data_IF_053286399493
#
_entry.id   IF_053286399493
#
_cell.length_a   1.000
_cell.length_b   1.000
_cell.length_c   1.000
_cell.angle_alpha   90.00
_cell.angle_beta   90.00
_cell.angle_gamma   90.00
#
_symmetry.space_group_name_H-M   'P 1'
#
loop_
_entity.id
_entity.type
_entity.pdbx_description
1 polymer ?
2 non-polymer ?
3 water ?
#
# COMPACT_ATOMS: atom_id res chain seq x y z
N UNK A 2 -3.50 15.84 18.37
CA UNK A 2 -3.40 16.36 17.01
C UNK A 2 -4.36 15.62 16.09
N UNK A 3 -5.04 16.37 15.23
CA UNK A 3 -5.87 15.67 14.25
C UNK A 3 -5.08 15.19 13.05
N UNK A 4 -3.84 15.66 12.88
CA UNK A 4 -2.94 14.97 11.96
C UNK A 4 -2.64 13.60 12.55
N UNK A 5 -2.86 12.50 11.83
CA UNK A 5 -2.38 11.21 12.32
C UNK A 5 -0.87 11.24 12.49
N UNK A 6 -0.38 10.49 13.46
CA UNK A 6 1.05 10.43 13.75
C UNK A 6 1.55 9.01 13.44
N UNK A 7 2.50 8.91 12.52
CA UNK A 7 2.96 7.62 12.00
C UNK A 7 4.30 7.29 12.61
N UNK A 8 4.35 6.21 13.40
CA UNK A 8 5.57 5.77 14.05
C UNK A 8 6.19 4.63 13.27
N UNK A 9 7.41 4.84 12.77
CA UNK A 9 8.11 3.83 11.99
C UNK A 9 9.54 4.30 11.80
N UNK A 10 10.35 3.40 11.23
CA UNK A 10 11.65 3.83 10.73
C UNK A 10 11.47 4.79 9.57
N UNK A 11 12.53 5.54 9.27
CA UNK A 11 12.55 6.43 8.10
C UNK A 11 12.86 5.57 6.89
N UNK A 12 11.84 4.85 6.43
CA UNK A 12 11.98 3.88 5.36
C UNK A 12 10.59 3.52 4.87
N UNK A 13 10.52 2.93 3.69
CA UNK A 13 9.23 2.48 3.16
C UNK A 13 8.65 1.42 4.08
N UNK A 14 9.28 0.25 4.07
CA UNK A 14 8.91 -0.89 4.85
C UNK A 14 7.41 -1.11 4.92
N UNK A 15 6.90 -1.39 6.11
CA UNK A 15 5.51 -1.75 6.32
C UNK A 15 4.60 -0.54 6.49
N UNK A 16 5.14 0.67 6.51
CA UNK A 16 4.33 1.88 6.70
C UNK A 16 3.92 2.53 5.39
N UNK A 17 4.52 2.14 4.27
CA UNK A 17 4.35 2.92 3.05
C UNK A 17 2.92 2.84 2.52
N UNK A 18 2.24 1.70 2.67
CA UNK A 18 0.88 1.62 2.15
C UNK A 18 -0.05 2.55 2.92
N UNK A 19 0.24 2.80 4.21
CA UNK A 19 -0.55 3.75 5.00
C UNK A 19 -0.27 5.19 4.57
N UNK A 20 1.01 5.53 4.35
CA UNK A 20 1.34 6.83 3.77
C UNK A 20 0.55 7.07 2.49
N UNK A 21 0.54 6.06 1.60
CA UNK A 21 -0.18 6.18 0.33
C UNK A 21 -1.67 6.44 0.55
N UNK A 22 -2.29 5.68 1.44
CA UNK A 22 -3.74 5.81 1.58
C UNK A 22 -4.12 7.16 2.17
N UNK A 23 -3.37 7.61 3.19
CA UNK A 23 -3.59 8.94 3.74
C UNK A 23 -3.35 10.02 2.68
N UNK A 24 -2.27 9.90 1.93
CA UNK A 24 -2.00 10.90 0.90
C UNK A 24 -3.11 10.93 -0.14
N UNK A 25 -3.57 9.76 -0.58
CA UNK A 25 -4.66 9.70 -1.55
C UNK A 25 -5.94 10.33 -1.01
N UNK A 26 -6.18 10.18 0.31
CA UNK A 26 -7.36 10.74 0.96
C UNK A 26 -7.20 12.24 1.24
N UNK A 27 -6.05 12.82 0.93
CA UNK A 27 -5.83 14.24 1.17
C UNK A 27 -5.60 14.57 2.62
N UNK A 28 -5.11 13.61 3.41
CA UNK A 28 -5.01 13.76 4.86
C UNK A 28 -3.56 14.05 5.20
N UNK A 29 -3.29 15.26 5.71
CA UNK A 29 -1.96 15.59 6.19
C UNK A 29 -1.63 14.75 7.42
N UNK A 30 -0.39 14.29 7.49
CA UNK A 30 0.02 13.44 8.60
C UNK A 30 1.43 13.78 9.02
N UNK A 31 1.73 13.45 10.27
CA UNK A 31 3.03 13.66 10.86
C UNK A 31 3.75 12.32 10.97
N UNK A 32 5.06 12.34 10.80
CA UNK A 32 5.89 11.15 11.00
C UNK A 32 6.80 11.33 12.20
N UNK A 33 6.87 10.32 13.05
CA UNK A 33 7.86 10.31 14.13
C UNK A 33 8.76 9.10 13.87
N UNK A 34 9.97 9.37 13.41
CA UNK A 34 10.86 8.30 13.00
C UNK A 34 11.51 7.65 14.21
N UNK A 35 11.55 6.33 14.20
CA UNK A 35 12.38 5.58 15.13
C UNK A 35 13.83 5.69 14.65
N UNK A 36 14.65 6.40 15.41
CA UNK A 36 16.04 6.64 15.03
C UNK A 36 17.01 5.92 15.95
N UNK A 37 16.53 5.27 16.99
CA UNK A 37 17.37 4.65 18.01
C UNK A 37 16.60 3.55 18.68
N UNK A 38 17.33 2.64 19.33
CA UNK A 38 16.68 1.62 20.15
C UNK A 38 15.88 2.25 21.27
N UNK A 39 16.38 3.36 21.83
CA UNK A 39 15.65 4.05 22.89
C UNK A 39 14.29 4.52 22.41
N UNK A 40 14.19 4.95 21.14
CA UNK A 40 12.90 5.35 20.60
C UNK A 40 11.91 4.19 20.65
N UNK A 41 12.34 3.02 20.17
CA UNK A 41 11.48 1.86 20.18
C UNK A 41 11.15 1.41 21.60
N UNK A 42 12.16 1.38 22.48
CA UNK A 42 11.93 0.91 23.83
C UNK A 42 10.93 1.80 24.55
N UNK A 43 10.98 3.11 24.28
CA UNK A 43 10.05 4.04 24.90
C UNK A 43 8.62 3.78 24.48
N UNK A 44 8.38 3.62 23.16
CA UNK A 44 7.06 3.21 22.69
C UNK A 44 6.58 1.95 23.39
N UNK A 45 7.48 0.97 23.52
CA UNK A 45 7.11 -0.30 24.14
C UNK A 45 6.82 -0.10 25.63
N UNK A 46 7.74 0.57 26.34
CA UNK A 46 7.60 0.77 27.78
C UNK A 46 6.39 1.63 28.12
N UNK A 47 6.05 2.59 27.27
CA UNK A 47 4.89 3.45 27.45
C UNK A 47 3.57 2.76 27.12
N UNK A 48 3.61 1.48 26.69
CA UNK A 48 2.39 0.76 26.38
C UNK A 48 1.75 1.17 25.09
N UNK A 49 2.50 1.75 24.16
CA UNK A 49 1.92 2.22 22.91
C UNK A 49 1.83 1.15 21.84
N UNK A 50 2.55 0.03 22.00
CA UNK A 50 2.65 -0.99 20.95
C UNK A 50 2.05 -2.31 21.47
N UNK A 51 0.83 -2.62 21.04
CA UNK A 51 0.13 -3.76 21.64
C UNK A 51 0.96 -5.04 21.53
N UNK A 52 1.59 -5.29 20.39
CA UNK A 52 2.41 -6.47 20.21
C UNK A 52 3.89 -6.12 20.05
N UNK A 53 4.29 -4.99 20.65
CA UNK A 53 5.67 -4.53 20.76
C UNK A 53 6.29 -4.22 19.40
N UNK A 54 5.46 -4.05 18.37
CA UNK A 54 5.95 -3.80 17.03
C UNK A 54 5.37 -2.51 16.45
N UNK A 55 6.11 -1.93 15.51
CA UNK A 55 5.61 -0.88 14.62
C UNK A 55 5.42 -1.50 13.22
N UNK A 56 4.67 -0.84 12.32
CA UNK A 56 3.97 0.45 12.33
C UNK A 56 3.01 0.63 13.49
N UNK A 57 2.98 1.83 14.05
CA UNK A 57 1.88 2.26 14.90
C UNK A 57 1.41 3.62 14.41
N UNK A 58 0.10 3.83 14.41
CA UNK A 58 -0.49 5.10 14.00
C UNK A 58 -1.32 5.63 15.15
N UNK A 59 -0.99 6.82 15.63
CA UNK A 59 -1.88 7.53 16.54
C UNK A 59 -2.93 8.25 15.72
N UNK A 60 -4.20 7.87 15.92
CA UNK A 60 -5.31 8.48 15.18
C UNK A 60 -6.57 8.35 16.03
N UNK A 61 -7.31 9.45 16.15
CA UNK A 61 -8.60 9.48 16.84
C UNK A 61 -8.53 8.85 18.22
N UNK A 62 -7.47 9.18 18.95
CA UNK A 62 -7.32 8.72 20.32
C UNK A 62 -6.88 7.28 20.46
N UNK A 63 -6.59 6.60 19.36
CA UNK A 63 -6.19 5.21 19.38
C UNK A 63 -4.71 5.09 19.08
N UNK A 64 -4.11 4.01 19.57
CA UNK A 64 -2.75 3.64 19.24
C UNK A 64 -2.83 2.34 18.45
N UNK A 65 -2.97 2.47 17.14
CA UNK A 65 -3.29 1.32 16.30
C UNK A 65 -2.01 0.69 15.77
N UNK A 66 -1.87 -0.61 16.00
CA UNK A 66 -0.84 -1.40 15.35
C UNK A 66 -1.51 -2.44 14.47
N UNK A 67 -0.68 -3.13 13.68
CA UNK A 67 -1.05 -4.06 12.61
C UNK A 67 -1.54 -3.31 11.39
N UNK A 68 -0.76 -3.34 10.31
CA UNK A 68 -1.05 -2.49 9.16
C UNK A 68 -2.45 -2.73 8.62
N UNK A 69 -2.94 -3.99 8.65
CA UNK A 69 -4.27 -4.22 8.11
C UNK A 69 -5.33 -3.51 8.94
N UNK A 70 -5.15 -3.47 10.27
CA UNK A 70 -6.09 -2.73 11.12
C UNK A 70 -6.01 -1.23 10.83
N UNK A 71 -4.80 -0.72 10.70
CA UNK A 71 -4.58 0.69 10.39
C UNK A 71 -5.25 1.06 9.08
N UNK A 72 -4.99 0.28 8.03
CA UNK A 72 -5.54 0.59 6.72
C UNK A 72 -7.05 0.47 6.70
N UNK A 73 -7.59 -0.53 7.40
CA UNK A 73 -9.04 -0.68 7.42
C UNK A 73 -9.69 0.55 8.04
N UNK A 74 -9.11 1.05 9.13
CA UNK A 74 -9.71 2.18 9.82
C UNK A 74 -9.63 3.43 8.96
N UNK A 75 -8.46 3.69 8.39
CA UNK A 75 -8.31 4.85 7.52
C UNK A 75 -9.26 4.77 6.33
N UNK A 76 -9.39 3.59 5.71
CA UNK A 76 -10.29 3.47 4.56
C UNK A 76 -11.74 3.73 4.96
N UNK A 77 -12.20 3.18 6.08
CA UNK A 77 -13.57 3.44 6.49
C UNK A 77 -13.78 4.91 6.81
N UNK A 78 -12.83 5.51 7.54
CA UNK A 78 -13.01 6.90 7.98
C UNK A 78 -13.15 7.85 6.80
N UNK A 79 -12.36 7.63 5.73
CA UNK A 79 -12.33 8.56 4.60
C UNK A 79 -13.07 8.03 3.38
N UNK A 80 -14.02 7.13 3.59
CA UNK A 80 -14.98 6.73 2.55
C UNK A 80 -14.27 6.11 1.35
N UNK A 81 -13.21 5.36 1.63
CA UNK A 81 -12.46 4.64 0.61
C UNK A 81 -12.65 3.13 0.74
N UNK A 82 -13.69 2.70 1.43
CA UNK A 82 -13.92 1.27 1.66
C UNK A 82 -15.25 0.84 1.05
N UNK A 83 -15.68 1.51 -0.01
CA UNK A 83 -16.92 1.10 -0.66
C UNK A 83 -18.15 1.49 0.15
N UNK A 84 -19.31 1.01 -0.31
CA UNK A 84 -20.59 1.45 0.22
C UNK A 84 -21.36 0.38 0.98
N UNK A 85 -21.02 -0.90 0.82
CA UNK A 85 -21.72 -1.96 1.52
C UNK A 85 -20.74 -3.12 1.70
N UNK A 86 -21.20 -4.16 2.41
CA UNK A 86 -20.25 -5.21 2.76
C UNK A 86 -19.92 -6.09 1.57
N UNK A 87 -20.81 -6.18 0.58
CA UNK A 87 -20.44 -6.90 -0.64
C UNK A 87 -19.36 -6.15 -1.42
N UNK A 88 -19.47 -4.83 -1.51
CA UNK A 88 -18.39 -4.06 -2.11
C UNK A 88 -17.11 -4.21 -1.31
N UNK A 89 -17.21 -4.18 0.02
CA UNK A 89 -16.01 -4.39 0.83
C UNK A 89 -15.42 -5.78 0.60
N UNK A 90 -16.27 -6.78 0.32
CA UNK A 90 -15.75 -8.11 0.05
C UNK A 90 -14.88 -8.11 -1.20
N UNK A 91 -15.32 -7.42 -2.26
CA UNK A 91 -14.46 -7.30 -3.44
C UNK A 91 -13.19 -6.52 -3.14
N UNK A 92 -13.34 -5.39 -2.46
CA UNK A 92 -12.17 -4.58 -2.12
C UNK A 92 -11.16 -5.39 -1.31
N UNK A 93 -11.65 -6.14 -0.33
CA UNK A 93 -10.75 -6.94 0.51
C UNK A 93 -10.10 -8.05 -0.28
N UNK A 94 -10.88 -8.78 -1.09
CA UNK A 94 -10.30 -9.83 -1.91
C UNK A 94 -9.19 -9.29 -2.82
N UNK A 95 -9.48 -8.20 -3.52
CA UNK A 95 -8.48 -7.58 -4.38
C UNK A 95 -7.27 -7.12 -3.56
N UNK A 96 -7.53 -6.43 -2.44
CA UNK A 96 -6.45 -5.86 -1.64
C UNK A 96 -5.54 -6.93 -1.08
N UNK A 97 -6.11 -8.06 -0.63
CA UNK A 97 -5.30 -9.12 -0.07
C UNK A 97 -4.39 -9.74 -1.11
N UNK A 98 -4.86 -9.89 -2.35
CA UNK A 98 -3.98 -10.36 -3.40
C UNK A 98 -2.81 -9.41 -3.61
N UNK A 99 -3.08 -8.12 -3.64
CA UNK A 99 -2.04 -7.12 -3.83
C UNK A 99 -1.03 -7.17 -2.70
N UNK A 100 -1.51 -7.27 -1.45
CA UNK A 100 -0.58 -7.35 -0.32
C UNK A 100 0.27 -8.60 -0.39
N UNK A 101 -0.29 -9.72 -0.84
CA UNK A 101 0.51 -10.94 -0.94
C UNK A 101 1.64 -10.80 -1.94
N UNK A 102 1.37 -10.21 -3.11
CA UNK A 102 2.44 -10.01 -4.07
C UNK A 102 3.45 -8.99 -3.56
N UNK A 103 2.95 -7.90 -2.95
CA UNK A 103 3.87 -6.89 -2.43
C UNK A 103 4.80 -7.49 -1.39
N UNK A 104 4.28 -8.38 -0.54
CA UNK A 104 5.12 -9.02 0.47
C UNK A 104 6.24 -9.83 -0.17
N UNK A 105 5.92 -10.58 -1.23
CA UNK A 105 6.92 -11.37 -1.92
C UNK A 105 8.04 -10.49 -2.47
N UNK A 106 7.67 -9.35 -3.05
CA UNK A 106 8.67 -8.47 -3.66
C UNK A 106 9.52 -7.81 -2.58
N UNK A 107 8.89 -7.37 -1.48
CA UNK A 107 9.63 -6.76 -0.39
C UNK A 107 10.58 -7.76 0.24
N UNK A 108 10.15 -9.01 0.37
CA UNK A 108 10.95 -10.06 1.00
C UNK A 108 12.24 -10.34 0.24
N UNK A 109 12.39 -9.85 -0.99
CA UNK A 109 13.57 -10.18 -1.78
C UNK A 109 14.85 -9.58 -1.17
N UNK A 110 14.76 -8.36 -0.61
CA UNK A 110 15.97 -7.76 -0.06
C UNK A 110 16.21 -8.20 1.38
N UNK A 111 15.17 -8.55 2.13
CA UNK A 111 15.39 -9.09 3.48
C UNK A 111 15.96 -10.51 3.39
N UNK A 112 15.67 -11.22 2.31
CA UNK A 112 16.18 -12.57 2.17
C UNK A 112 17.68 -12.54 1.90
N UNK A 113 18.40 -13.58 2.33
CA UNK A 113 19.85 -13.60 2.14
C UNK A 113 20.21 -13.52 0.68
N UNK A 114 21.35 -12.93 0.34
CA UNK A 114 21.71 -12.75 -1.08
C UNK A 114 21.78 -14.05 -1.87
N UNK A 115 22.10 -15.17 -1.23
CA UNK A 115 22.27 -16.40 -1.99
C UNK A 115 20.94 -17.09 -2.32
N UNK A 116 19.82 -16.61 -1.78
CA UNK A 116 18.50 -17.09 -2.18
C UNK A 116 17.69 -16.03 -2.90
N UNK A 117 18.26 -14.84 -3.12
CA UNK A 117 17.51 -13.75 -3.73
C UNK A 117 17.15 -14.06 -5.17
N UNK A 118 18.04 -14.76 -5.88
CA UNK A 118 17.79 -15.12 -7.28
C UNK A 118 16.60 -16.07 -7.40
N UNK A 119 16.55 -17.10 -6.56
CA UNK A 119 15.48 -18.09 -6.66
C UNK A 119 14.12 -17.46 -6.32
N UNK A 120 14.07 -16.65 -5.28
CA UNK A 120 12.82 -15.99 -4.93
C UNK A 120 12.45 -14.89 -5.90
N UNK A 121 13.45 -14.33 -6.61
CA UNK A 121 13.16 -13.33 -7.63
C UNK A 121 12.46 -13.95 -8.82
N UNK A 122 12.95 -15.11 -9.29
CA UNK A 122 12.29 -15.80 -10.38
C UNK A 122 10.87 -16.17 -10.01
N UNK A 123 10.65 -16.61 -8.76
CA UNK A 123 9.31 -16.96 -8.31
C UNK A 123 8.42 -15.73 -8.24
N UNK A 124 8.94 -14.62 -7.71
CA UNK A 124 8.16 -13.40 -7.63
C UNK A 124 7.77 -12.90 -9.01
N UNK A 125 8.70 -12.97 -9.97
CA UNK A 125 8.40 -12.53 -11.33
C UNK A 125 7.34 -13.42 -11.97
N UNK A 126 7.45 -14.74 -11.77
CA UNK A 126 6.45 -15.63 -12.34
C UNK A 126 5.07 -15.35 -11.76
N UNK A 127 5.00 -15.13 -10.44
CA UNK A 127 3.71 -14.86 -9.80
C UNK A 127 3.14 -13.52 -10.26
N UNK A 128 4.01 -12.52 -10.46
CA UNK A 128 3.56 -11.24 -10.98
C UNK A 128 2.94 -11.39 -12.36
N UNK A 129 3.66 -12.02 -13.28
CA UNK A 129 3.26 -12.12 -14.67
C UNK A 129 2.12 -13.10 -14.90
N UNK A 130 2.05 -14.17 -14.11
CA UNK A 130 1.18 -15.29 -14.43
C UNK A 130 0.03 -15.47 -13.45
N UNK A 131 0.07 -14.85 -12.29
CA UNK A 131 -0.99 -15.01 -11.30
C UNK A 131 -1.66 -13.68 -10.95
N UNK A 132 -0.89 -12.70 -10.49
CA UNK A 132 -1.49 -11.49 -9.94
C UNK A 132 -1.88 -10.45 -10.99
N UNK A 133 -0.94 -10.00 -11.84
CA UNK A 133 -1.32 -8.98 -12.81
C UNK A 133 -2.41 -9.48 -13.76
N UNK A 134 -2.41 -10.73 -14.26
CA UNK A 134 -3.57 -11.17 -15.06
C UNK A 134 -4.89 -11.02 -14.35
N UNK A 135 -4.95 -11.27 -13.04
CA UNK A 135 -6.22 -11.14 -12.33
C UNK A 135 -6.73 -9.71 -12.37
N UNK A 136 -5.84 -8.73 -12.23
CA UNK A 136 -6.32 -7.35 -12.23
C UNK A 136 -6.57 -6.83 -13.63
N UNK A 137 -5.76 -7.23 -14.61
CA UNK A 137 -6.08 -6.92 -16.00
C UNK A 137 -7.47 -7.44 -16.34
N UNK A 138 -7.81 -8.64 -15.86
CA UNK A 138 -9.11 -9.23 -16.15
C UNK A 138 -10.25 -8.44 -15.51
N UNK A 139 -10.07 -7.97 -14.28
CA UNK A 139 -11.09 -7.15 -13.63
C UNK A 139 -11.36 -5.90 -14.47
N UNK A 140 -10.28 -5.20 -14.86
CA UNK A 140 -10.44 -3.99 -15.64
C UNK A 140 -11.02 -4.28 -17.02
N UNK A 141 -10.62 -5.39 -17.62
CA UNK A 141 -11.13 -5.72 -18.96
C UNK A 141 -12.61 -6.05 -18.91
N UNK A 142 -13.05 -6.72 -17.86
CA UNK A 142 -14.43 -7.19 -17.79
C UNK A 142 -15.40 -6.01 -17.73
N UNK A 143 -15.19 -5.07 -16.80
CA UNK A 143 -16.16 -4.00 -16.67
C UNK A 143 -15.78 -2.74 -17.44
N UNK A 144 -14.53 -2.61 -17.86
CA UNK A 144 -14.09 -1.47 -18.65
C UNK A 144 -14.16 -0.13 -17.95
N UNK A 145 -14.29 -0.11 -16.63
CA UNK A 145 -14.42 1.13 -15.87
C UNK A 145 -13.06 1.61 -15.36
N UNK A 146 -13.02 2.88 -14.96
CA UNK A 146 -11.73 3.51 -14.62
C UNK A 146 -11.16 3.00 -13.32
N UNK A 147 -12.01 2.48 -12.43
CA UNK A 147 -11.63 2.06 -11.09
C UNK A 147 -11.93 0.57 -10.92
N UNK A 148 -11.25 -0.05 -9.95
CA UNK A 148 -11.38 -1.49 -9.76
C UNK A 148 -12.79 -1.90 -9.32
N UNK A 149 -13.36 -1.17 -8.36
CA UNK A 149 -14.60 -1.56 -7.69
C UNK A 149 -15.56 -0.38 -7.66
N UNK A 150 -16.82 -0.63 -8.04
CA UNK A 150 -17.87 0.35 -7.83
C UNK A 150 -17.79 1.58 -8.69
N UNK A 151 -16.93 1.58 -9.70
CA UNK A 151 -16.79 2.68 -10.63
C UNK A 151 -16.44 4.00 -9.94
N UNK A 152 -15.71 3.91 -8.83
CA UNK A 152 -15.25 5.11 -8.14
C UNK A 152 -14.01 4.73 -7.34
N UNK A 153 -13.28 5.75 -6.93
CA UNK A 153 -12.03 5.53 -6.22
C UNK A 153 -12.26 4.80 -4.89
N UNK A 154 -11.56 3.70 -4.70
CA UNK A 154 -11.50 3.05 -3.39
C UNK A 154 -10.04 2.84 -2.99
N UNK A 155 -9.87 2.35 -1.76
CA UNK A 155 -8.53 2.07 -1.25
C UNK A 155 -7.76 1.16 -2.19
N UNK A 156 -8.43 0.21 -2.85
CA UNK A 156 -7.67 -0.79 -3.59
C UNK A 156 -7.13 -0.23 -4.90
N UNK A 157 -7.72 0.83 -5.45
CA UNK A 157 -7.08 1.52 -6.58
C UNK A 157 -5.72 2.05 -6.16
N UNK A 158 -5.63 2.59 -4.95
CA UNK A 158 -4.37 3.12 -4.44
C UNK A 158 -3.38 1.99 -4.17
N UNK A 159 -3.85 0.91 -3.51
CA UNK A 159 -2.97 -0.24 -3.30
C UNK A 159 -2.43 -0.78 -4.63
N UNK A 160 -3.28 -0.84 -5.65
CA UNK A 160 -2.82 -1.38 -6.93
C UNK A 160 -1.80 -0.44 -7.60
N UNK A 161 -2.06 0.87 -7.57
CA UNK A 161 -1.06 1.79 -8.14
C UNK A 161 0.27 1.62 -7.45
N UNK A 162 0.26 1.56 -6.11
CA UNK A 162 1.49 1.37 -5.37
C UNK A 162 2.20 0.09 -5.81
N UNK A 163 1.45 -1.00 -5.98
CA UNK A 163 2.06 -2.24 -6.42
C UNK A 163 2.65 -2.08 -7.82
N UNK A 164 1.91 -1.42 -8.72
CA UNK A 164 2.39 -1.26 -10.09
C UNK A 164 3.68 -0.46 -10.11
N UNK A 165 3.80 0.55 -9.25
CA UNK A 165 5.06 1.30 -9.15
C UNK A 165 6.20 0.41 -8.67
N UNK A 166 5.92 -0.50 -7.72
CA UNK A 166 6.97 -1.40 -7.23
C UNK A 166 7.37 -2.41 -8.30
N UNK A 167 6.38 -2.90 -9.06
CA UNK A 167 6.72 -3.82 -10.14
C UNK A 167 7.62 -3.13 -11.15
N UNK A 168 7.35 -1.87 -11.43
CA UNK A 168 8.16 -1.12 -12.39
C UNK A 168 9.60 -0.94 -11.88
N UNK A 169 9.77 -0.75 -10.56
CA UNK A 169 11.11 -0.74 -9.98
C UNK A 169 11.77 -2.11 -10.07
N UNK A 170 11.01 -3.16 -9.77
CA UNK A 170 11.54 -4.51 -9.68
C UNK A 170 11.98 -5.02 -11.05
N UNK A 171 11.12 -4.86 -12.05
CA UNK A 171 11.39 -5.29 -13.42
C UNK A 171 10.32 -4.69 -14.30
N UNK A 172 10.62 -3.55 -14.94
CA UNK A 172 9.61 -2.84 -15.71
C UNK A 172 9.04 -3.67 -16.85
N UNK A 173 9.77 -4.67 -17.34
CA UNK A 173 9.26 -5.48 -18.45
C UNK A 173 8.04 -6.29 -18.05
N UNK A 174 7.84 -6.51 -16.75
CA UNK A 174 6.70 -7.29 -16.28
C UNK A 174 5.37 -6.62 -16.61
N UNK A 175 5.36 -5.31 -16.86
CA UNK A 175 4.11 -4.60 -17.14
C UNK A 175 3.73 -4.57 -18.61
N UNK A 176 4.65 -4.98 -19.50
CA UNK A 176 4.49 -4.63 -20.91
C UNK A 176 3.27 -5.33 -21.54
N UNK A 177 2.88 -6.50 -21.03
CA UNK A 177 1.79 -7.24 -21.65
C UNK A 177 0.42 -6.94 -21.03
N UNK A 178 0.32 -5.92 -20.17
CA UNK A 178 -0.92 -5.60 -19.48
C UNK A 178 -1.35 -4.17 -19.81
N UNK A 179 -1.96 -3.97 -20.98
CA UNK A 179 -2.25 -2.59 -21.41
C UNK A 179 -3.28 -1.89 -20.55
N UNK A 180 -4.28 -2.59 -20.02
CA UNK A 180 -5.25 -1.89 -19.19
C UNK A 180 -4.65 -1.48 -17.86
N UNK A 181 -3.73 -2.28 -17.32
CA UNK A 181 -3.01 -1.87 -16.12
C UNK A 181 -2.10 -0.68 -16.38
N UNK A 182 -1.50 -0.58 -17.58
CA UNK A 182 -0.72 0.61 -17.92
C UNK A 182 -1.61 1.85 -17.87
N UNK A 183 -2.79 1.75 -18.49
CA UNK A 183 -3.70 2.89 -18.54
C UNK A 183 -4.21 3.22 -17.15
N UNK A 184 -4.48 2.19 -16.35
CA UNK A 184 -4.88 2.38 -14.96
C UNK A 184 -3.81 3.16 -14.18
N UNK A 185 -2.56 2.73 -14.30
CA UNK A 185 -1.48 3.41 -13.60
C UNK A 185 -1.44 4.90 -13.94
N UNK A 186 -1.59 5.23 -15.23
CA UNK A 186 -1.54 6.63 -15.63
C UNK A 186 -2.75 7.40 -15.11
N UNK A 187 -3.93 6.76 -15.09
CA UNK A 187 -5.13 7.43 -14.60
C UNK A 187 -5.02 7.71 -13.11
N UNK A 188 -4.73 6.68 -12.31
CA UNK A 188 -4.71 6.90 -10.87
C UNK A 188 -3.57 7.84 -10.50
N UNK A 189 -2.44 7.75 -11.21
CA UNK A 189 -1.33 8.67 -10.96
C UNK A 189 -1.74 10.12 -11.15
N UNK A 190 -2.77 10.38 -11.97
CA UNK A 190 -3.19 11.72 -12.32
C UNK A 190 -4.23 12.30 -11.38
N UNK A 191 -4.69 11.54 -10.38
CA UNK A 191 -5.56 12.11 -9.37
C UNK A 191 -4.80 13.19 -8.61
N UNK A 192 -5.42 14.34 -8.34
CA UNK A 192 -4.67 15.46 -7.74
C UNK A 192 -3.89 15.10 -6.48
N UNK A 193 -4.49 14.34 -5.56
CA UNK A 193 -3.78 13.99 -4.33
C UNK A 193 -2.63 13.03 -4.60
N UNK A 194 -2.80 12.16 -5.60
CA UNK A 194 -1.74 11.22 -5.95
C UNK A 194 -0.61 11.94 -6.66
N UNK A 195 -0.94 12.79 -7.61
CA UNK A 195 0.08 13.61 -8.28
C UNK A 195 0.95 14.29 -7.24
N UNK A 196 0.33 14.88 -6.21
CA UNK A 196 1.09 15.56 -5.19
C UNK A 196 2.04 14.61 -4.47
N UNK A 197 1.56 13.42 -4.13
CA UNK A 197 2.38 12.46 -3.41
C UNK A 197 3.52 11.93 -4.27
N UNK A 198 3.34 11.90 -5.60
CA UNK A 198 4.39 11.43 -6.48
C UNK A 198 5.52 12.44 -6.66
N UNK A 199 5.29 13.71 -6.30
CA UNK A 199 6.30 14.74 -6.52
C UNK A 199 7.46 14.61 -5.54
N UNK A 200 8.69 14.82 -5.98
CA UNK A 200 9.82 14.92 -5.05
C UNK A 200 9.49 15.92 -3.95
N UNK A 201 9.92 15.60 -2.73
CA UNK A 201 9.63 16.42 -1.58
C UNK A 201 8.45 15.97 -0.75
N UNK A 202 7.64 15.05 -1.25
CA UNK A 202 6.54 14.51 -0.45
C UNK A 202 7.08 13.53 0.58
N UNK A 203 6.16 12.97 1.37
CA UNK A 203 6.52 11.98 2.37
C UNK A 203 6.62 10.57 1.79
N UNK A 204 6.46 10.42 0.47
CA UNK A 204 6.70 9.14 -0.17
C UNK A 204 8.15 8.73 0.04
N UNK A 205 8.35 7.46 0.34
CA UNK A 205 9.69 7.10 0.78
C UNK A 205 10.45 6.40 -0.35
N UNK A 206 11.76 6.57 -0.41
CA UNK A 206 12.55 5.97 -1.50
C UNK A 206 12.75 4.48 -1.30
N UNK A 207 13.18 3.82 -2.38
CA UNK A 207 13.38 2.37 -2.37
C UNK A 207 14.62 1.94 -1.59
X LIG B 1 -8.89 -7.19 7.14
#
# INVERSE_FOLDING_TARGET
MAEKPKLHYFNARGRMESTRWLLAAAGVEFEEKFIKSAEDLDKLRNDGYLMFQQVPMVEIDGMKLVQTRAILNYIASKYNLYGKDMKERALIDMYSEGILDLTEMIIQLVICPPDQREAKTALAKDRTKNRYLPAFEKVLKSHGQDYLVGNRLTRVDIHLLELLLYVEEFDASLLTSFPLLKAFKSRISSLPNVKKFLQPGSQRKPAMDAKQIEEARKIFRF
CL CL
#
